data_IF_101602929032
#
_entry.id   IF_101602929032
#
_cell.length_a   1.000
_cell.length_b   1.000
_cell.length_c   1.000
_cell.angle_alpha   90.00
_cell.angle_beta   90.00
_cell.angle_gamma   90.00
#
_symmetry.space_group_name_H-M   'P 1'
#
loop_
_entity.id
_entity.type
_entity.pdbx_description
1 polymer ?
#
# COMPACT_ATOMS: atom_id res chain seq x y z
N UNK A 1 -11.77 12.33 36.29
CA UNK A 1 -11.98 13.42 35.04
C UNK A 1 -10.79 12.90 34.45
N UNK A 2 -10.92 12.19 32.87
CA UNK A 2 -10.73 12.12 31.84
C UNK A 2 -9.96 13.57 31.68
N UNK A 3 -8.69 13.48 31.94
CA UNK A 3 -7.75 15.11 31.67
C UNK A 3 -7.88 15.83 29.74
N UNK A 4 -8.18 16.56 29.90
CA UNK A 4 -7.89 17.33 28.57
C UNK A 4 -6.78 17.51 27.81
N UNK A 5 -6.68 16.23 27.52
CA UNK A 5 -5.25 16.07 26.75
C UNK A 5 -5.03 16.21 25.69
N UNK A 6 -4.24 17.23 24.88
CA UNK A 6 -4.02 17.40 23.35
C UNK A 6 -2.95 17.09 23.05
N UNK A 7 -2.33 17.12 21.54
CA UNK A 7 -1.11 16.02 21.33
C UNK A 7 -0.23 17.94 20.93
N UNK A 8 0.76 18.08 21.45
CA UNK A 8 1.24 19.48 20.86
C UNK A 8 2.00 19.53 19.62
N UNK A 9 1.51 19.57 18.65
CA UNK A 9 2.83 19.23 17.54
C UNK A 9 4.12 20.51 17.66
N UNK A 10 4.86 19.84 18.21
CA UNK A 10 6.19 21.18 18.79
C UNK A 10 6.96 21.54 17.38
N UNK A 11 7.56 22.64 17.27
CA UNK A 11 8.93 23.11 16.15
C UNK A 11 9.29 21.91 15.89
N UNK A 12 10.28 21.53 16.97
CA UNK A 12 11.58 20.75 16.64
C UNK A 12 10.88 19.21 16.17
N UNK A 13 9.57 18.15 16.09
CA UNK A 13 8.98 17.78 15.38
C UNK A 13 8.80 18.17 13.77
N UNK A 14 7.90 19.62 13.45
CA UNK A 14 7.82 19.85 12.19
C UNK A 14 9.37 19.88 11.67
N UNK A 15 9.96 19.88 12.11
CA UNK A 15 11.55 20.32 11.87
C UNK A 15 11.97 19.13 10.98
N UNK A 16 12.14 17.95 12.26
CA UNK A 16 12.58 16.96 11.84
C UNK A 16 11.71 15.98 10.36
N UNK A 17 10.76 16.39 10.70
CA UNK A 17 9.74 15.69 9.52
C UNK A 17 10.31 16.20 8.05
N UNK A 18 10.48 17.66 7.74
CA UNK A 18 10.98 18.76 6.95
C UNK A 18 12.02 18.37 6.67
N UNK A 19 12.86 17.97 7.33
CA UNK A 19 13.86 17.19 6.83
C UNK A 19 14.51 16.24 6.50
N UNK A 20 13.41 15.06 6.97
CA UNK A 20 13.35 14.10 6.19
C UNK A 20 12.58 13.99 4.74
N UNK A 21 12.06 15.27 4.64
CA UNK A 21 11.29 15.34 3.69
C UNK A 21 12.53 15.82 2.25
N UNK A 22 13.19 16.77 3.45
CA UNK A 22 14.65 17.31 2.30
C UNK A 22 15.51 16.08 1.89
N UNK A 23 16.01 15.77 3.31
CA UNK A 23 16.65 14.25 2.80
C UNK A 23 16.04 13.44 1.54
N UNK A 24 14.99 12.73 1.75
CA UNK A 24 14.40 11.94 0.54
C UNK A 24 14.30 13.02 -0.73
N UNK A 25 13.87 13.94 -0.82
CA UNK A 25 13.99 14.62 -2.09
C UNK A 25 15.54 14.93 -2.58
N UNK A 26 16.73 15.03 -1.81
CA UNK A 26 18.11 14.63 -1.94
C UNK A 26 18.49 13.51 -2.66
N UNK A 27 17.84 12.19 -1.73
CA UNK A 27 18.35 11.07 -2.18
C UNK A 27 17.61 10.80 -3.59
N UNK A 28 16.37 11.02 -3.56
CA UNK A 28 15.30 11.00 -4.60
C UNK A 28 16.64 11.77 -6.22
N UNK A 29 16.83 13.07 -5.81
CA UNK A 29 17.15 13.89 -6.82
C UNK A 29 18.99 13.23 -7.59
N UNK A 30 19.56 12.67 -6.22
CA UNK A 30 20.93 11.69 -6.89
C UNK A 30 20.77 10.84 -7.14
N UNK A 31 19.66 9.74 -6.48
CA UNK A 31 19.01 8.54 -7.57
C UNK A 31 18.37 8.98 -8.91
N UNK A 32 17.80 9.64 -9.16
CA UNK A 32 17.36 9.95 -10.75
C UNK A 32 18.96 10.45 -11.60
N UNK A 33 19.50 11.14 -10.99
CA UNK A 33 21.25 11.59 -11.58
C UNK A 33 21.80 10.16 -12.23
N UNK A 34 22.12 9.75 -11.20
CA UNK A 34 22.46 7.84 -11.09
C UNK A 34 21.85 6.93 -12.27
N UNK A 35 20.46 7.06 -12.26
CA UNK A 35 19.74 6.50 -13.21
C UNK A 35 20.28 6.68 -14.49
N UNK A 36 19.95 8.00 -14.92
CA UNK A 36 20.07 8.81 -16.16
C UNK A 36 21.91 8.71 -16.71
N UNK A 37 22.48 8.49 -15.75
CA UNK A 37 23.70 8.32 -16.74
C UNK A 37 24.07 6.63 -16.51
N UNK A 38 23.43 5.68 -15.54
CA UNK A 38 23.64 4.61 -15.76
C UNK A 38 23.06 3.90 -16.95
N UNK A 39 21.72 4.29 -17.38
CA UNK A 39 21.33 3.85 -18.93
C UNK A 39 22.08 3.59 -19.94
N UNK A 40 23.53 4.65 -19.94
CA UNK A 40 23.92 4.85 -21.07
C UNK A 40 25.13 3.74 -21.08
N UNK A 41 25.61 3.31 -19.75
CA UNK A 41 26.87 2.32 -19.49
C UNK A 41 25.73 0.53 -20.11
N UNK A 42 25.06 0.58 -19.50
CA UNK A 42 24.19 -0.24 -19.99
C UNK A 42 23.44 -0.66 -21.24
N UNK A 43 23.15 -0.16 -21.76
CA UNK A 43 23.20 0.05 -23.29
C UNK A 43 24.29 0.42 -24.08
N UNK A 44 25.72 0.70 -23.85
CA UNK A 44 26.31 0.50 -24.59
C UNK A 44 27.01 -1.01 -24.69
N UNK A 45 27.10 -1.63 -23.07
CA UNK A 45 27.34 -3.09 -23.13
C UNK A 45 26.36 -3.95 -23.40
N UNK A 46 25.11 -3.92 -23.52
CA UNK A 46 23.97 -4.58 -24.42
C UNK A 46 24.02 -4.46 -26.23
N UNK A 47 24.71 -3.11 -26.63
CA UNK A 47 24.69 -3.23 -27.58
C UNK A 47 26.38 -3.99 -28.29
N UNK A 48 27.13 -4.07 -27.70
CA UNK A 48 28.41 -4.55 -27.21
C UNK A 48 28.30 -5.95 -27.57
N UNK A 49 27.10 -6.59 -26.28
CA UNK A 49 27.18 -7.91 -26.85
C UNK A 49 26.31 -8.31 -27.38
N UNK A 50 25.22 -7.81 -28.29
CA UNK A 50 24.36 -7.84 -29.13
C UNK A 50 25.48 -8.15 -30.43
N UNK A 51 26.24 -7.15 -31.26
CA UNK A 51 27.02 -7.75 -31.76
C UNK A 51 27.84 -8.70 -31.86
N UNK A 52 28.59 -8.98 -30.76
CA UNK A 52 29.13 -10.05 -30.58
C UNK A 52 28.37 -11.42 -30.79
N UNK A 53 27.51 -10.97 -30.24
CA UNK A 53 26.71 -12.56 -30.46
C UNK A 53 26.00 -12.92 -32.08
N UNK A 54 25.76 -11.59 -32.57
CA UNK A 54 25.30 -11.83 -33.90
C UNK A 54 26.75 -12.39 -34.96
N UNK A 55 28.21 -11.62 -34.58
CA UNK A 55 29.19 -12.03 -35.23
C UNK A 55 29.67 -13.74 -34.87
N UNK A 56 28.81 -14.14 -33.33
CA UNK A 56 29.01 -15.44 -33.72
C UNK A 56 28.01 -16.24 -33.99
N UNK A 57 26.70 -15.74 -34.47
CA UNK A 57 25.56 -16.20 -35.54
C UNK A 57 25.85 -16.20 -36.25
N UNK A 58 26.69 -15.47 -37.07
CA UNK A 58 26.81 -15.52 -38.18
C UNK A 58 27.81 -16.28 -38.54
N UNK A 59 28.34 -17.16 -37.96
CA UNK A 59 29.48 -17.78 -38.07
C UNK A 59 29.32 -19.50 -37.70
N UNK A 60 27.66 -19.97 -37.71
CA UNK A 60 27.25 -21.10 -37.71
C UNK A 60 25.68 -21.32 -38.18
N UNK A 61 25.97 -22.12 -39.21
CA UNK A 61 24.82 -22.42 -40.50
C UNK A 61 23.76 -23.13 -39.74
N UNK A 62 22.42 -22.91 -40.23
CA UNK A 62 21.21 -23.07 -39.40
C UNK A 62 20.47 -24.39 -38.94
N UNK A 63 20.19 -24.80 -38.25
CA UNK A 63 19.42 -25.61 -37.62
C UNK A 63 18.34 -25.36 -37.35
N UNK A 64 17.27 -25.00 -37.97
CA UNK A 64 15.72 -24.88 -38.08
C UNK A 64 14.91 -25.48 -36.21
N UNK A 65 14.41 -24.50 -35.59
CA UNK A 65 13.39 -24.69 -34.06
C UNK A 65 12.84 -23.03 -33.99
N UNK A 66 11.58 -23.29 -34.15
CA UNK A 66 11.22 -22.23 -34.10
C UNK A 66 10.55 -21.95 -32.44
N UNK A 67 10.19 -20.64 -32.11
CA UNK A 67 9.60 -20.23 -30.85
C UNK A 67 11.04 -19.34 -29.82
N UNK A 68 11.13 -18.40 -30.79
CA UNK A 68 11.80 -17.06 -29.91
C UNK A 68 10.77 -16.08 -30.41
N UNK A 69 9.90 -15.55 -28.88
CA UNK A 69 9.41 -14.26 -29.46
C UNK A 69 10.54 -13.29 -28.87
N UNK A 70 10.71 -12.39 -29.95
CA UNK A 70 11.36 -11.32 -29.75
C UNK A 70 10.59 -10.49 -29.22
N UNK A 71 11.07 -9.43 -28.22
CA UNK A 71 10.06 -8.58 -27.91
C UNK A 71 10.37 -7.45 -29.17
N UNK A 72 9.23 -6.81 -29.72
CA UNK A 72 9.02 -6.05 -30.63
C UNK A 72 9.51 -5.01 -30.30
N UNK A 73 10.88 -4.54 -30.46
CA UNK A 73 11.44 -2.78 -30.40
C UNK A 73 10.32 -2.11 -31.55
N UNK A 74 9.52 -1.58 -30.97
CA UNK A 74 8.59 -0.39 -31.51
C UNK A 74 7.51 0.47 -30.40
N UNK A 75 7.95 0.36 -29.42
CA UNK A 75 7.05 1.11 -28.68
C UNK A 75 7.83 2.72 -28.42
N UNK A 76 7.38 3.95 -28.29
CA UNK A 76 8.62 5.14 -27.88
C UNK A 76 7.62 5.33 -26.45
N UNK A 77 7.96 4.08 -25.23
CA UNK A 77 8.39 4.49 -24.09
C UNK A 77 9.08 4.94 -23.32
N UNK A 78 8.70 5.72 -22.64
CA UNK A 78 9.85 7.12 -21.36
C UNK A 78 11.06 6.04 -21.28
N UNK A 79 11.85 7.22 -21.37
CA UNK A 79 12.83 6.61 -20.75
C UNK A 79 12.65 5.56 -19.01
N UNK A 80 13.77 4.44 -19.31
CA UNK A 80 13.80 3.43 -17.97
C UNK A 80 13.88 4.39 -16.87
N UNK A 81 14.58 5.17 -16.56
CA UNK A 81 14.69 5.95 -15.36
C UNK A 81 13.33 7.11 -14.88
N UNK A 82 12.51 7.34 -15.90
CA UNK A 82 11.12 7.74 -16.01
C UNK A 82 10.03 7.14 -15.42
N UNK A 83 10.06 6.01 -16.34
CA UNK A 83 8.95 4.97 -15.87
C UNK A 83 9.62 4.54 -14.20
N UNK A 84 10.90 4.14 -13.89
CA UNK A 84 11.33 3.88 -12.99
C UNK A 84 10.20 5.07 -11.72
N UNK A 85 10.91 6.51 -11.68
CA UNK A 85 9.81 7.21 -10.93
C UNK A 85 8.75 6.81 -10.79
N UNK A 86 7.76 6.74 -12.20
CA UNK A 86 6.73 6.86 -12.23
C UNK A 86 5.61 5.48 -11.31
N UNK A 87 6.48 4.54 -11.67
CA UNK A 87 6.64 3.05 -10.96
C UNK A 87 6.81 3.57 -9.10
N UNK A 88 7.54 4.33 -8.86
CA UNK A 88 7.63 4.38 -7.11
C UNK A 88 6.78 5.14 -6.68
N UNK A 89 6.25 6.73 -8.01
CA UNK A 89 5.54 7.34 -7.16
C UNK A 89 4.16 6.86 -7.01
N UNK A 90 3.49 5.79 -8.33
CA UNK A 90 2.20 4.86 -8.15
C UNK A 90 2.15 4.00 -6.90
N UNK A 91 3.28 3.40 -6.53
CA UNK A 91 3.73 2.50 -5.51
C UNK A 91 3.32 3.15 -4.08
N UNK A 92 3.83 4.01 -4.16
CA UNK A 92 4.28 4.70 -2.41
C UNK A 92 2.89 5.63 -2.58
N UNK A 93 2.37 6.16 -3.63
CA UNK A 93 0.96 6.76 -2.93
C UNK A 93 -0.19 5.67 -2.52
N UNK A 94 0.07 4.40 -3.51
CA UNK A 94 -1.30 3.22 -2.93
C UNK A 94 -0.84 3.01 -1.76
N UNK A 95 0.24 2.20 -1.34
CA UNK A 95 1.27 1.87 0.39
C UNK A 95 0.24 2.61 0.87
N UNK A 96 0.57 4.32 0.85
CA UNK A 96 0.03 5.51 1.67
C UNK A 96 -1.51 5.66 2.32
N UNK A 97 -1.95 5.16 0.48
CA UNK A 97 -3.34 5.21 0.79
C UNK A 97 -4.15 3.87 1.29
N UNK A 98 -3.76 3.28 1.20
CA UNK A 98 -3.80 1.84 2.51
C UNK A 98 -3.70 2.02 3.69
N UNK A 99 -2.48 2.56 4.14
CA UNK A 99 -3.03 3.01 5.60
C UNK A 99 -3.80 4.04 6.12
N UNK A 100 -3.90 4.98 5.18
CA UNK A 100 -5.22 5.74 5.40
C UNK A 100 -6.40 5.38 5.44
N UNK A 101 -6.61 4.93 4.74
CA UNK A 101 -8.00 3.90 4.31
C UNK A 101 -8.21 3.35 5.53
N UNK A 102 -6.80 2.23 6.23
CA UNK A 102 -6.99 1.35 7.49
C UNK A 102 -7.02 1.97 8.69
N UNK A 103 -6.59 3.47 8.82
CA UNK A 103 -7.69 4.27 9.64
C UNK A 103 -9.01 4.54 9.67
N UNK A 104 -9.77 4.54 8.74
CA UNK A 104 -11.25 4.40 8.88
C UNK A 104 -11.95 3.13 8.99
N UNK A 105 -11.45 1.84 8.24
CA UNK A 105 -11.54 0.95 8.72
C UNK A 105 -11.32 0.36 10.07
N UNK A 106 -10.13 0.76 10.86
CA UNK A 106 -10.24 -0.06 12.08
C UNK A 106 -11.30 0.68 13.29
N UNK A 107 -11.21 2.28 12.69
CA UNK A 107 -12.53 2.70 13.69
C UNK A 107 -14.03 2.28 13.48
N UNK A 108 -14.28 1.74 12.07
CA UNK A 108 -15.49 1.27 11.58
C UNK A 108 -15.64 -0.31 12.47
N UNK A 109 -14.76 -1.34 12.20
CA UNK A 109 -14.73 -2.35 12.56
C UNK A 109 -14.92 -2.70 14.60
N UNK A 110 -14.29 -1.63 14.89
CA UNK A 110 -14.41 -1.22 16.33
C UNK A 110 -15.62 -0.96 16.78
N UNK A 111 -16.47 0.07 16.19
CA UNK A 111 -17.66 0.58 16.45
C UNK A 111 -18.15 -0.53 16.00
N UNK A 112 -18.94 -1.33 15.07
CA UNK A 112 -19.26 -2.40 14.17
C UNK A 112 -19.41 -4.02 15.48
N UNK A 113 -18.27 -4.06 15.81
CA UNK A 113 -18.03 -4.93 16.79
C UNK A 113 -18.17 -4.55 18.12
N UNK A 114 -18.63 -3.64 18.85
CA UNK A 114 -18.92 -2.78 19.86
C UNK A 114 -17.96 -2.83 20.76
N UNK A 115 -16.26 -2.63 20.32
CA UNK A 115 -15.28 -3.25 21.29
C UNK A 115 -14.93 -2.06 22.44
N UNK A 116 -15.11 -2.18 23.26
CA UNK A 116 -14.65 -0.76 24.39
C UNK A 116 -13.54 -0.78 25.16
N UNK A 117 -12.17 -1.51 24.28
CA UNK A 117 -11.38 -1.15 24.42
C UNK A 117 -10.28 -0.23 24.21
N UNK A 118 -10.99 0.17 22.57
CA UNK A 118 -10.24 0.57 21.91
C UNK A 118 -10.98 2.50 22.11
N UNK A 119 -11.42 2.56 22.80
CA UNK A 119 -12.41 4.05 23.03
C UNK A 119 -11.29 4.84 23.52
N UNK A 120 -10.16 4.68 24.14
CA UNK A 120 -8.87 5.94 24.57
C UNK A 120 -7.96 5.99 23.22
N UNK A 121 -7.82 4.64 22.28
CA UNK A 121 -7.22 5.16 21.33
C UNK A 121 -7.53 5.81 19.73
N UNK A 122 -8.80 5.61 19.79
CA UNK A 122 -9.73 5.86 18.21
C UNK A 122 -9.62 7.26 17.76
N UNK A 123 -8.84 8.08 18.48
CA UNK A 123 -8.05 9.60 17.75
C UNK A 123 -7.12 9.33 16.71
N UNK A 124 -6.56 8.51 17.14
CA UNK A 124 -5.05 8.31 16.04
C UNK A 124 -5.64 7.65 14.81
N UNK A 125 -6.35 6.19 15.22
CA UNK A 125 -6.70 5.93 13.23
C UNK A 125 -7.52 6.96 12.45
N UNK A 126 -8.18 7.89 13.61
CA UNK A 126 -9.02 8.94 13.18
C UNK A 126 -7.87 9.97 12.07
N UNK A 127 -7.29 10.28 12.73
CA UNK A 127 -6.04 11.31 12.22
C UNK A 127 -5.36 10.55 10.95
N UNK A 128 -5.06 9.43 11.21
CA UNK A 128 -4.93 8.46 10.40
C UNK A 128 -5.33 8.68 8.86
N UNK A 129 -7.01 8.48 8.86
CA UNK A 129 -7.71 8.78 7.85
C UNK A 129 -7.78 10.34 7.23
N UNK A 130 -6.93 11.05 7.97
CA UNK A 130 -6.78 12.22 6.43
C UNK A 130 -5.92 12.28 6.06
N UNK A 131 -5.38 11.35 5.66
CA UNK A 131 -4.52 10.77 4.23
C UNK A 131 -5.41 10.78 3.17
N UNK A 132 -6.90 10.28 3.11
CA UNK A 132 -7.42 9.64 1.96
C UNK A 132 -7.95 10.69 1.01
N UNK A 133 -8.21 11.98 1.75
CA UNK A 133 -8.23 12.58 0.34
C UNK A 133 -7.26 13.36 -0.70
N UNK A 134 -5.81 13.14 0.56
CA UNK A 134 -4.82 13.45 -0.22
C UNK A 134 -4.60 12.57 -1.01
N UNK A 135 -4.40 11.26 -0.61
CA UNK A 135 -4.06 9.79 -1.59
C UNK A 135 -5.05 9.98 -2.61
N UNK A 136 -6.13 10.27 -2.26
CA UNK A 136 -7.34 9.85 -3.84
C UNK A 136 -7.28 10.77 -4.43
N UNK A 137 -6.97 12.49 -4.36
CA UNK A 137 -6.32 13.88 -5.58
C UNK A 137 -5.17 12.70 -5.59
N UNK A 138 -4.28 12.50 -5.18
CA UNK A 138 -2.66 11.89 -5.57
C UNK A 138 -2.69 11.02 -6.91
N UNK A 139 -3.87 10.18 -6.50
CA UNK A 139 -3.95 8.82 -7.04
C UNK A 139 -4.65 8.89 -8.91
N UNK A 140 -5.50 10.04 -8.63
CA UNK A 140 -5.96 10.62 -10.22
C UNK A 140 -5.30 11.58 -11.15
N UNK A 141 -4.41 11.73 -10.21
CA UNK A 141 -3.13 12.74 -10.93
C UNK A 141 -2.12 11.68 -11.76
N UNK A 142 -1.44 10.96 -10.42
CA UNK A 142 -0.64 10.51 -11.06
C UNK A 142 -1.35 9.38 -12.00
N UNK A 143 -2.39 8.63 -12.08
CA UNK A 143 -3.07 7.49 -13.13
C UNK A 143 -2.49 8.27 -14.31
N UNK A 144 -3.25 10.07 -14.87
CA UNK A 144 -2.88 10.46 -16.03
C UNK A 144 -1.97 10.51 -16.17
N UNK A 145 -0.54 11.05 -15.37
CA UNK A 145 0.95 10.93 -15.48
C UNK A 145 1.39 9.59 -16.03
N UNK A 146 1.00 8.43 -15.33
CA UNK A 146 1.59 7.03 -15.48
C UNK A 146 1.22 6.00 -16.63
N UNK A 147 -0.01 6.38 -17.13
CA UNK A 147 -1.20 5.30 -17.50
C UNK A 147 -0.47 4.60 -18.79
N UNK A 148 0.34 5.31 -19.40
CA UNK A 148 0.95 5.18 -20.84
C UNK A 148 1.75 4.02 -20.20
N UNK A 149 2.88 4.46 -19.37
CA UNK A 149 3.82 3.55 -18.81
C UNK A 149 4.14 2.66 -18.02
N UNK A 150 2.56 2.52 -17.25
CA UNK A 150 2.46 1.76 -16.24
C UNK A 150 1.56 0.78 -16.80
N UNK A 151 0.53 1.34 -16.94
CA UNK A 151 -1.17 0.29 -17.23
C UNK A 151 -0.81 0.19 -18.91
N UNK A 152 -0.19 -0.83 -19.58
CA UNK A 152 -0.05 -1.01 -20.43
C UNK A 152 -1.77 -1.34 -21.21
N UNK A 153 -2.81 -1.64 -20.41
CA UNK A 153 -4.13 -1.92 -21.29
C UNK A 153 -4.66 -0.60 -21.44
N UNK A 154 -4.46 0.22 -21.55
CA UNK A 154 -4.92 1.73 -21.90
C UNK A 154 -4.35 1.92 -23.47
N UNK A 155 -3.38 0.95 -23.82
CA UNK A 155 -3.06 1.44 -25.84
C UNK A 155 -3.99 0.92 -26.17
N UNK A 156 -4.83 1.32 -27.30
CA UNK A 156 -5.53 1.60 -28.40
C UNK A 156 -5.13 0.48 -29.35
N UNK A 157 -3.91 0.37 -30.02
CA UNK A 157 -3.23 -0.59 -30.39
C UNK A 157 -3.73 -1.89 -30.19
N UNK A 158 -3.87 -2.77 -29.25
CA UNK A 158 -3.84 -3.69 -28.28
C UNK A 158 -5.78 -4.12 -29.02
N UNK A 159 -6.55 -3.35 -28.64
CA UNK A 159 -7.83 -3.82 -29.02
C UNK A 159 -8.48 -3.43 -30.59
N UNK A 160 -7.46 -2.99 -31.57
CA UNK A 160 -7.66 -2.84 -32.87
C UNK A 160 -7.60 -4.00 -33.58
N UNK A 161 -8.50 -4.55 -34.23
CA UNK A 161 -8.00 -5.80 -35.29
C UNK A 161 -7.26 -5.32 -36.49
N UNK A 162 -6.10 -6.85 -36.44
CA UNK A 162 -5.69 -6.25 -37.73
C UNK A 162 -4.07 -5.54 -37.42
N UNK A 163 -4.39 -5.08 -35.98
CA UNK A 163 -2.90 -4.43 -35.56
C UNK A 163 -1.89 -5.50 -35.11
N UNK A 164 -0.81 -5.26 -35.24
CA UNK A 164 0.88 -5.86 -34.83
C UNK A 164 0.28 -6.36 -33.35
N UNK A 165 0.03 -5.50 -32.27
CA UNK A 165 -0.55 -5.47 -31.11
C UNK A 165 -1.83 -6.55 -30.69
N UNK A 166 -2.61 -6.76 -31.59
CA UNK A 166 -3.61 -7.41 -31.02
C UNK A 166 -3.70 -8.10 -30.14
N UNK A 167 -4.36 -8.14 -28.70
CA UNK A 167 -3.75 -9.16 -27.59
C UNK A 167 -6.04 -9.68 -27.41
N UNK A 168 -5.93 -11.18 -27.77
CA UNK A 168 -6.93 -11.74 -27.39
C UNK A 168 -7.73 -11.52 -25.67
N UNK A 169 -6.63 -11.70 -25.15
CA UNK A 169 -7.02 -11.95 -23.95
C UNK A 169 -7.54 -10.13 -23.17
N UNK A 170 -6.90 -9.33 -23.53
CA UNK A 170 -7.39 -8.04 -23.27
C UNK A 170 -8.20 -7.17 -23.61
N UNK A 171 -8.82 -7.97 -25.32
CA UNK A 171 -9.99 -7.82 -25.86
C UNK A 171 -11.26 -8.05 -24.95
N UNK A 172 -10.87 -9.29 -24.60
CA UNK A 172 -11.57 -10.20 -23.54
C UNK A 172 -12.06 -9.14 -22.15
N UNK A 173 -10.94 -8.60 -21.43
CA UNK A 173 -11.34 -7.81 -20.27
C UNK A 173 -11.61 -6.46 -20.73
N UNK A 174 -11.79 -5.77 -22.18
CA UNK A 174 -12.09 -4.98 -22.66
C UNK A 174 -13.19 -4.09 -21.69
N UNK A 175 -14.13 -4.85 -21.48
CA UNK A 175 -15.28 -4.53 -20.70
C UNK A 175 -15.52 -3.99 -19.35
N UNK A 176 -14.53 -4.47 -18.49
CA UNK A 176 -14.30 -4.39 -17.06
C UNK A 176 -13.33 -3.06 -17.19
N UNK A 177 -12.44 -1.90 -17.72
CA UNK A 177 -11.33 -1.52 -17.99
C UNK A 177 -12.60 -0.24 -18.19
N UNK A 178 -12.50 -0.48 -20.02
CA UNK A 178 -13.57 0.79 -20.57
C UNK A 178 -15.07 0.81 -20.29
N UNK A 179 -15.55 -0.27 -20.02
CA UNK A 179 -17.04 -0.32 -19.21
C UNK A 179 -17.66 -0.81 -20.50
N UNK A 180 -18.82 -1.53 -20.45
CA UNK A 180 -19.93 -2.36 -21.11
C UNK A 180 -20.30 -1.69 -22.82
N UNK A 181 -20.52 -0.66 -22.36
CA UNK A 181 -21.40 0.33 -23.58
C UNK A 181 -20.09 1.14 -24.02
N UNK A 182 -18.94 1.34 -23.89
CA UNK A 182 -18.17 2.34 -24.27
C UNK A 182 -17.15 1.74 -25.07
N UNK A 183 -17.15 1.92 -26.26
CA UNK A 183 -16.71 1.64 -28.13
C UNK A 183 -15.28 3.09 -27.88
N UNK A 184 -14.99 3.75 -26.71
CA UNK A 184 -14.20 4.92 -26.83
C UNK A 184 -12.81 4.09 -26.52
N UNK A 185 -11.58 4.42 -27.05
CA UNK A 185 -10.47 4.53 -26.34
C UNK A 185 -10.20 4.97 -25.29
N UNK A 186 -10.78 5.68 -24.16
CA UNK A 186 -10.67 6.49 -22.66
C UNK A 186 -11.55 5.20 -21.95
N UNK A 187 -10.60 4.94 -20.85
CA UNK A 187 -11.29 3.93 -19.96
C UNK A 187 -12.05 4.75 -18.86
N UNK A 188 -13.47 5.40 -19.00
CA UNK A 188 -13.92 6.20 -18.27
C UNK A 188 -14.37 5.31 -17.16
N UNK A 189 -14.95 3.94 -16.93
CA UNK A 189 -15.24 3.13 -15.90
C UNK A 189 -14.51 2.97 -15.22
N UNK A 190 -12.66 3.01 -15.70
CA UNK A 190 -12.16 2.33 -14.27
C UNK A 190 -12.04 3.91 -13.63
N UNK A 191 -12.08 5.12 -14.74
CA UNK A 191 -11.85 6.46 -14.17
C UNK A 191 -12.52 6.94 -12.80
N UNK A 192 -14.00 6.40 -13.36
CA UNK A 192 -14.89 6.86 -12.37
C UNK A 192 -15.05 5.92 -11.18
N UNK A 193 -14.90 4.33 -11.60
CA UNK A 193 -14.27 3.53 -10.32
C UNK A 193 -13.49 4.43 -8.92
N UNK A 194 -12.49 4.89 -9.91
CA UNK A 194 -11.23 5.11 -8.52
C UNK A 194 -12.03 6.19 -8.03
N UNK A 195 -12.62 7.65 -8.63
CA UNK A 195 -12.76 8.54 -8.12
C UNK A 195 -14.24 8.41 -7.38
N UNK A 196 -15.24 6.99 -7.71
CA UNK A 196 -15.97 6.88 -6.42
C UNK A 196 -15.99 5.92 -5.32
N UNK A 197 -14.99 5.52 -5.24
CA UNK A 197 -13.82 5.06 -3.94
C UNK A 197 -13.53 5.34 -2.91
N UNK A 198 -12.62 6.33 -3.38
CA UNK A 198 -12.08 7.54 -2.72
C UNK A 198 -12.99 8.86 -2.63
N UNK A 199 -14.07 8.91 -3.13
CA UNK A 199 -15.10 9.47 -2.67
C UNK A 199 -16.36 9.16 -1.20
N UNK A 200 -16.04 7.80 -1.52
CA UNK A 200 -17.19 7.07 -0.76
C UNK A 200 -16.53 7.06 0.56
N UNK A 201 -14.92 6.74 0.71
CA UNK A 201 -14.40 6.28 1.79
C UNK A 201 -14.26 8.04 2.54
N UNK A 202 -13.94 8.68 1.57
CA UNK A 202 -13.84 10.11 1.94
C UNK A 202 -15.07 10.64 2.94
N UNK A 203 -16.09 10.15 2.14
CA UNK A 203 -17.86 10.95 2.50
C UNK A 203 -18.11 9.97 4.12
N UNK A 204 -17.55 8.58 3.97
CA UNK A 204 -17.69 7.72 5.27
C UNK A 204 -17.04 8.07 6.44
N UNK A 205 -15.62 8.75 6.26
CA UNK A 205 -14.49 9.31 6.92
C UNK A 205 -15.21 10.30 7.70
N UNK A 206 -15.82 11.58 7.20
CA UNK A 206 -16.62 12.64 7.50
C UNK A 206 -17.35 12.55 8.41
N UNK A 207 -18.66 11.84 7.55
CA UNK A 207 -19.52 11.27 8.14
C UNK A 207 -19.34 10.27 9.99
N UNK A 208 -18.91 9.78 10.04
CA UNK A 208 -18.21 8.99 11.37
C UNK A 208 -17.01 10.03 11.95
N UNK A 209 -16.43 10.88 11.79
CA UNK A 209 -15.50 11.82 12.22
C UNK A 209 -16.65 12.59 12.75
N UNK A 210 -17.49 13.16 12.02
CA UNK A 210 -18.67 14.06 12.72
C UNK A 210 -19.39 13.75 13.65
N UNK A 211 -19.70 12.82 13.93
CA UNK A 211 -20.55 11.76 15.19
C UNK A 211 -19.47 11.63 16.09
N UNK A 212 -18.06 11.21 16.07
CA UNK A 212 -17.36 11.08 16.98
C UNK A 212 -16.87 12.61 17.49
N UNK A 213 -17.27 13.58 16.56
CA UNK A 213 -17.07 14.98 17.52
C UNK A 213 -18.04 15.52 18.31
N UNK A 214 -19.19 15.05 17.78
CA UNK A 214 -20.42 15.55 18.32
C UNK A 214 -20.69 14.92 19.79
N UNK A 215 -20.14 13.70 19.74
CA UNK A 215 -20.02 12.85 20.97
C UNK A 215 -19.63 13.28 21.66
N UNK A 216 -17.94 13.79 21.80
CA UNK A 216 -17.77 14.88 22.55
C UNK A 216 -17.87 16.16 23.35
N UNK A 217 -18.78 16.71 22.75
CA UNK A 217 -19.31 18.29 23.21
C UNK A 217 -20.65 17.87 23.93
N UNK A 218 -21.47 16.76 23.29
CA UNK A 218 -23.13 16.60 23.61
C UNK A 218 -23.73 15.61 24.92
N UNK A 219 -22.38 14.81 24.35
CA UNK A 219 -22.38 13.02 25.35
C UNK A 219 -23.80 12.73 24.90
N UNK A 220 -24.31 11.25 25.43
CA UNK A 220 -25.34 10.67 25.52
C UNK A 220 -24.71 9.58 24.30
N UNK A 221 -25.26 8.60 24.19
CA UNK A 221 -25.23 7.30 23.25
C UNK A 221 -25.55 7.30 21.86
N UNK A 222 -26.54 8.78 21.58
CA UNK A 222 -27.28 8.86 20.45
C UNK A 222 -26.10 8.72 19.23
N UNK A 223 -24.93 9.69 19.26
CA UNK A 223 -23.92 10.16 18.35
C UNK A 223 -22.85 8.10 18.29
N UNK A 224 -23.05 7.41 19.22
CA UNK A 224 -22.12 5.77 19.18
C UNK A 224 -23.16 5.50 18.20
N UNK A 225 -24.39 5.20 18.67
CA UNK A 225 -25.26 4.13 17.39
C UNK A 225 -24.96 4.81 15.83
N UNK A 226 -25.10 6.26 16.00
CA UNK A 226 -24.86 6.98 14.71
C UNK A 226 -23.77 6.47 14.03
N UNK A 227 -23.00 6.39 14.45
CA UNK A 227 -21.35 6.01 14.33
C UNK A 227 -21.19 4.55 14.04
N UNK A 228 -21.90 3.50 14.43
CA UNK A 228 -22.40 2.29 14.71
C UNK A 228 -22.59 1.58 13.74
N UNK A 229 -24.06 2.46 12.97
CA UNK A 229 -24.41 2.31 12.03
C UNK A 229 -24.26 2.62 10.73
N UNK A 230 -23.12 4.13 10.77
CA UNK A 230 -23.00 3.87 9.74
C UNK A 230 -20.91 3.34 9.52
N UNK A 231 -20.84 2.60 10.31
CA UNK A 231 -19.71 1.92 10.26
C UNK A 231 -19.84 0.51 9.80
N UNK A 232 -20.85 0.09 9.75
CA UNK A 232 -21.62 -0.91 9.42
C UNK A 232 -21.75 -0.64 7.56
N UNK A 233 -22.46 -0.31 7.51
CA UNK A 233 -22.94 0.23 5.64
C UNK A 233 -21.37 0.66 5.65
N UNK A 234 -20.45 1.03 5.65
CA UNK A 234 -18.77 1.10 5.56
C UNK A 234 -18.08 0.39 5.42
N UNK A 235 -18.42 -0.69 6.15
CA UNK A 235 -17.73 -2.05 6.30
C UNK A 235 -18.21 -3.08 4.75
N UNK A 236 -19.21 -3.00 4.80
CA UNK A 236 -20.14 -3.58 3.39
C UNK A 236 -19.14 -2.68 2.54
N UNK A 237 -19.51 -1.89 2.21
CA UNK A 237 -18.70 -0.62 0.29
C UNK A 237 -17.71 -1.18 0.58
N UNK A 238 -16.71 -1.14 1.44
CA UNK A 238 -15.34 -1.49 1.75
C UNK A 238 -14.69 -2.79 1.16
N UNK A 239 -15.56 -3.89 1.81
CA UNK A 239 -15.33 -5.39 1.55
C UNK A 239 -15.09 -5.27 0.06
N UNK A 240 -16.17 -4.77 -0.97
CA UNK A 240 -16.13 -4.99 -2.52
C UNK A 240 -15.68 -3.69 -2.59
N UNK A 241 -15.17 -2.45 -2.43
CA UNK A 241 -14.35 -1.33 -2.98
C UNK A 241 -12.88 -1.41 -2.57
N UNK A 242 -12.55 -2.07 -1.86
CA UNK A 242 -11.23 -2.38 -1.44
C UNK A 242 -10.27 -3.23 -2.43
N UNK A 243 -11.34 -4.52 -2.59
CA UNK A 243 -11.12 -5.85 -3.64
C UNK A 243 -11.15 -5.06 -4.80
N UNK A 244 -11.93 -4.63 -5.15
CA UNK A 244 -11.45 -3.76 -7.07
C UNK A 244 -11.08 -2.93 -7.05
N UNK A 245 -10.53 -2.33 -5.92
CA UNK A 245 -9.38 -1.61 -6.12
C UNK A 245 -7.84 -1.90 -5.90
N UNK A 246 -7.89 -2.76 -5.43
CA UNK A 246 -6.78 -3.74 -5.71
C UNK A 246 -6.39 -4.89 -6.76
N UNK A 247 -7.54 -5.20 -7.14
CA UNK A 247 -7.44 -5.55 -8.85
C UNK A 247 -7.45 -4.22 -9.68
N UNK A 248 -7.68 -3.47 -10.00
CA UNK A 248 -7.50 -2.41 -10.13
C UNK A 248 -6.21 -0.71 -10.22
N UNK A 249 -6.17 -1.22 -9.34
CA UNK A 249 -4.53 -0.28 -8.77
C UNK A 249 -3.41 -1.35 -8.86
N UNK A 250 -3.48 -2.55 -8.69
CA UNK A 250 -2.31 -3.17 -8.40
C UNK A 250 -2.15 -4.70 -9.59
N UNK A 251 -3.14 -5.24 -9.38
CA UNK A 251 -3.65 -6.59 -10.42
C UNK A 251 -3.41 -5.83 -11.79
N UNK A 252 -3.58 -5.15 -12.04
CA UNK A 252 -4.46 -4.52 -13.62
C UNK A 252 -2.51 -3.99 -14.00
N UNK A 253 -1.91 -3.44 -13.37
CA UNK A 253 -0.61 -3.42 -13.94
C UNK A 253 0.05 -4.50 -14.50
N UNK A 254 -0.24 -6.15 -13.95
CA UNK A 254 0.09 -7.62 -15.08
C UNK A 254 -1.04 -8.04 -15.42
N UNK A 255 -1.57 -6.86 -16.72
CA UNK A 255 -3.20 -7.69 -17.51
C UNK A 255 -3.49 -8.70 -17.29
N UNK A 256 -2.42 -9.83 -17.85
CA UNK A 256 -2.76 -10.93 -18.59
C UNK A 256 -2.96 -11.80 -17.23
N UNK A 257 -2.38 -11.99 -15.66
CA UNK A 257 -2.29 -12.19 -14.51
C UNK A 257 -3.40 -11.59 -13.88
N UNK A 258 -3.91 -12.59 -13.55
CA UNK A 258 -5.19 -12.47 -12.31
C UNK A 258 -5.50 -13.55 -11.12
N UNK A 259 -5.70 -12.66 -10.13
CA UNK A 259 -6.22 -14.05 -8.76
C UNK A 259 -6.87 -13.08 -8.24
N UNK A 260 -8.34 -13.88 -7.99
CA UNK A 260 -9.65 -13.65 -6.66
C UNK A 260 -8.99 -13.36 -5.62
N UNK A 261 -7.80 -14.17 -5.10
CA UNK A 261 -7.35 -14.11 -3.65
C UNK A 261 -6.23 -12.97 -3.52
N UNK A 262 -6.18 -12.20 -4.42
CA UNK A 262 -5.15 -11.28 -4.61
C UNK A 262 -5.89 -9.84 -4.22
N UNK A 263 -7.11 -9.80 -3.81
CA UNK A 263 -8.01 -8.67 -2.68
C UNK A 263 -7.55 -8.89 -1.88
N UNK A 264 -7.86 -10.02 -1.47
CA UNK A 264 -7.29 -10.66 -0.12
C UNK A 264 -5.73 -10.00 0.39
N UNK A 265 -5.06 -10.16 -0.62
CA UNK A 265 -3.77 -10.45 -0.36
C UNK A 265 -2.98 -8.77 0.11
N UNK A 266 -3.54 -7.47 -0.98
CA UNK A 266 -3.73 -6.58 -0.54
C UNK A 266 -4.31 -6.14 0.21
N UNK A 267 -5.57 -6.45 0.98
CA UNK A 267 -6.33 -5.93 1.93
C UNK A 267 -5.28 -6.05 3.13
N UNK A 268 -4.95 -7.57 3.11
CA UNK A 268 -3.94 -8.19 4.35
C UNK A 268 -2.50 -6.89 4.60
N UNK A 269 -2.25 -7.15 3.62
CA UNK A 269 -0.84 -5.95 3.72
C UNK A 269 -1.08 -4.74 4.17
N UNK A 270 -2.46 -4.52 3.72
CA UNK A 270 -2.70 -2.98 4.23
C UNK A 270 -3.15 -2.67 5.61
N UNK A 271 -4.19 -3.88 6.06
CA UNK A 271 -4.41 -3.98 7.49
C UNK A 271 -3.37 -4.17 8.39
N UNK A 272 -2.46 -4.88 8.30
CA UNK A 272 -1.21 -5.17 8.90
C UNK A 272 -0.33 -3.85 9.39
N UNK A 273 -0.03 -3.02 8.02
CA UNK A 273 0.74 -1.51 7.80
C UNK A 273 -0.07 -0.90 8.83
N UNK A 274 -1.15 -0.39 8.52
CA UNK A 274 -2.25 0.36 9.58
C UNK A 274 -1.89 -0.06 11.14
N UNK A 275 -2.37 -1.66 11.40
CA UNK A 275 -2.53 -1.87 12.43
C UNK A 275 -0.59 -1.46 13.46
N UNK A 276 0.37 -1.81 12.36
CA UNK A 276 2.00 -1.68 12.72
C UNK A 276 1.63 0.20 12.91
N UNK A 277 1.26 0.72 12.01
CA UNK A 277 1.29 2.29 12.20
C UNK A 277 0.64 2.62 13.17
N UNK A 278 -0.19 2.51 13.57
CA UNK A 278 -1.30 2.78 14.96
C UNK A 278 -0.72 2.57 15.85
N UNK A 279 -0.42 1.20 15.80
CA UNK A 279 0.37 1.14 17.37
C UNK A 279 1.62 1.57 17.60
N UNK A 280 2.81 2.04 16.39
CA UNK A 280 3.93 2.78 16.60
C UNK A 280 3.73 4.28 17.07
N UNK A 281 2.43 4.93 16.53
CA UNK A 281 1.83 5.92 16.95
C UNK A 281 1.87 5.86 18.54
N UNK A 282 0.64 5.53 18.59
CA UNK A 282 0.43 4.93 20.64
C UNK A 282 1.33 4.46 21.55
N UNK A 283 2.41 3.84 21.37
CA UNK A 283 3.83 3.69 21.48
C UNK A 283 4.59 4.85 21.72
N UNK A 284 4.85 5.17 20.44
CA UNK A 284 5.57 6.77 20.79
C UNK A 284 5.11 7.83 21.80
N UNK A 285 3.51 7.89 21.54
CA UNK A 285 2.91 8.66 22.39
C UNK A 285 2.93 8.84 23.77
N UNK A 286 2.94 7.26 24.13
CA UNK A 286 3.09 7.09 25.48
C UNK A 286 4.05 7.46 26.32
N UNK A 287 5.37 6.94 25.59
CA UNK A 287 6.48 7.21 25.45
C UNK A 287 7.02 8.63 25.64
N UNK A 288 6.47 9.33 25.02
CA UNK A 288 6.39 11.23 24.99
C UNK A 288 5.34 11.38 26.50
N UNK A 289 4.79 10.68 26.99
CA UNK A 289 4.02 11.29 28.39
C UNK A 289 2.59 11.77 28.02
N UNK A 290 2.12 10.91 26.77
CA UNK A 290 1.02 10.88 26.58
C UNK A 290 0.25 10.27 26.54
N UNK A 291 -1.44 9.54 26.36
CA UNK A 291 -2.09 8.75 26.64
C UNK A 291 -1.82 7.99 27.98
N UNK A 292 -2.45 9.14 28.73
CA UNK A 292 -2.22 8.26 30.14
C UNK A 292 -3.35 7.38 30.70
N UNK A 293 -4.26 7.28 30.40
CA UNK A 293 -5.78 6.36 30.20
C UNK A 293 -5.23 5.17 29.43
N UNK A 294 -3.95 4.61 28.49
CA UNK A 294 -3.85 3.94 27.83
C UNK A 294 -3.10 2.97 29.09
N UNK A 295 -3.39 1.77 29.29
CA UNK A 295 -2.61 1.33 30.02
C UNK A 295 -1.42 -0.39 29.02
N UNK A 296 -0.88 -1.24 29.78
CA UNK A 296 -0.31 -2.17 29.19
C UNK A 296 -1.41 -3.01 28.92
N UNK A 297 -2.41 -3.13 29.32
CA UNK A 297 -3.38 -4.20 27.96
C UNK A 297 -4.05 -3.32 26.85
N UNK A 298 -4.26 -2.17 27.16
CA UNK A 298 -4.00 -1.54 25.70
C UNK A 298 -2.98 -1.72 24.67
N UNK A 299 -2.23 -1.58 25.13
CA UNK A 299 -0.52 -1.71 24.38
C UNK A 299 -0.58 -3.40 23.90
N UNK A 300 -0.66 -4.26 24.87
CA UNK A 300 -0.73 -5.89 24.64
C UNK A 300 -1.84 -6.03 23.60
N UNK A 301 -3.21 -5.55 23.52
CA UNK A 301 -4.01 -5.78 22.34
C UNK A 301 -3.30 -5.41 20.96
N UNK A 302 -3.28 -4.15 21.36
CA UNK A 302 -2.65 -3.38 19.85
C UNK A 302 -1.46 -4.55 19.49
N UNK A 303 -0.48 -4.88 20.37
CA UNK A 303 0.76 -6.02 19.92
C UNK A 303 0.01 -6.95 19.81
N UNK A 304 -0.89 -8.04 20.18
CA UNK A 304 -1.61 -8.92 19.61
C UNK A 304 -2.07 -8.79 17.88
N UNK A 305 -2.84 -7.68 17.34
CA UNK A 305 -3.09 -7.53 16.84
C UNK A 305 -2.07 -7.71 15.72
N UNK A 306 -1.00 -6.84 16.03
CA UNK A 306 0.29 -7.29 14.62
C UNK A 306 0.68 -7.88 14.94
N UNK A 307 0.53 -8.84 15.90
CA UNK A 307 1.22 -10.01 15.36
C UNK A 307 0.42 -11.04 14.65
N UNK A 308 -1.08 -11.56 14.86
CA UNK A 308 -1.79 -12.50 14.67
C UNK A 308 -2.26 -11.82 13.26
N UNK A 309 -2.33 -10.74 13.10
CA UNK A 309 -2.58 -10.30 11.43
C UNK A 309 -1.43 -10.53 10.70
N UNK A 310 0.50 -10.49 10.84
CA UNK A 310 1.38 -10.72 10.15
C UNK A 310 1.08 -12.32 9.96
N UNK A 311 1.06 -13.09 10.83
CA UNK A 311 0.16 -14.59 10.19
C UNK A 311 -0.23 -14.53 9.92
N UNK A 312 -1.96 -14.21 9.68
CA UNK A 312 -2.70 -13.87 8.75
C UNK A 312 -2.00 -13.45 7.43
N UNK A 313 -1.58 -11.99 7.18
CA UNK A 313 -0.92 -11.88 5.41
C UNK A 313 -0.06 -13.03 5.08
N UNK A 314 0.28 -13.99 5.98
CA UNK A 314 1.78 -14.60 5.67
C UNK A 314 0.62 -15.79 5.16
N UNK A 315 -0.56 -16.24 5.80
CA UNK A 315 -1.25 -17.57 5.70
C UNK A 315 -2.24 -16.99 3.96
N UNK A 316 -2.49 -16.04 4.14
CA UNK A 316 -2.92 -15.40 2.46
C UNK A 316 -2.19 -15.49 1.29
N UNK A 317 -0.60 -14.78 2.03
CA UNK A 317 0.20 -15.03 0.68
C UNK A 317 1.05 -16.40 0.51
N UNK A 318 0.71 -17.65 1.13
CA UNK A 318 1.24 -18.62 1.16
C UNK A 318 0.42 -19.21 0.25
N UNK A 319 -0.96 -19.19 0.93
CA UNK A 319 -2.17 -20.06 0.38
C UNK A 319 -2.09 -19.51 -1.56
N UNK A 320 -1.83 -18.56 -1.43
CA UNK A 320 -1.98 -17.61 -3.02
C UNK A 320 -1.05 -18.61 -3.57
N UNK A 321 0.76 -18.35 -3.04
CA UNK A 321 1.40 -19.25 -3.52
C UNK A 321 1.71 -20.76 -3.82
N UNK A 322 0.97 -21.54 -2.60
CA UNK A 322 0.72 -23.06 -2.92
C UNK A 322 -0.40 -23.43 -3.74
N UNK A 323 -1.77 -22.80 -3.96
CA UNK A 323 -2.55 -22.99 -5.20
C UNK A 323 -1.75 -22.88 -6.44
N UNK A 324 -1.22 -21.75 -6.60
CA UNK A 324 -0.27 -21.63 -8.07
C UNK A 324 0.40 -22.65 -8.64
N UNK A 325 1.15 -22.90 -7.18
CA UNK A 325 2.38 -23.94 -7.44
C UNK A 325 2.22 -24.90 -7.60
N UNK A 326 1.03 -25.65 -6.87
CA UNK A 326 0.38 -27.13 -6.88
C UNK A 326 -0.34 -27.20 -8.10
N UNK A 327 -1.24 -26.03 -9.08
CA UNK A 327 -1.65 -26.19 -10.04
C UNK A 327 -0.62 -26.22 -11.56
N UNK A 328 0.26 -25.51 -11.05
CA UNK A 328 1.33 -25.48 -12.24
C UNK A 328 0.81 -25.33 -13.49
N UNK A 329 0.02 -24.09 -13.48
CA UNK A 329 -0.21 -23.67 -15.19
C UNK A 329 0.08 -22.50 -15.28
N UNK A 330 1.16 -23.05 -16.58
CA UNK A 330 2.07 -21.89 -16.95
C UNK A 330 1.68 -20.34 -16.75
N UNK A 331 0.31 -19.90 -16.95
CA UNK A 331 0.08 -18.42 -17.14
C UNK A 331 -0.06 -17.63 -16.11
N UNK A 332 -0.42 -18.98 -14.81
CA UNK A 332 -0.40 -18.35 -13.48
C UNK A 332 1.41 -18.09 -12.65
N UNK A 333 2.00 -18.84 -12.95
CA UNK A 333 3.30 -19.47 -12.95
C UNK A 333 4.41 -18.27 -12.85
N UNK A 334 3.73 -17.68 -13.97
CA UNK A 334 4.83 -16.15 -14.46
C UNK A 334 4.73 -15.67 -13.29
N UNK A 335 3.85 -14.94 -12.50
CA UNK A 335 3.80 -13.88 -11.65
C UNK A 335 5.00 -14.50 -10.48
N UNK A 336 4.82 -15.50 -9.93
CA UNK A 336 5.76 -15.84 -9.33
C UNK A 336 7.50 -16.34 -9.70
N UNK A 337 7.36 -17.10 -10.64
CA UNK A 337 8.67 -16.68 -11.47
C UNK A 337 9.36 -15.21 -11.73
N UNK A 338 8.77 -14.63 -12.10
CA UNK A 338 9.35 -13.31 -12.09
C UNK A 338 9.91 -12.84 -10.40
N UNK A 339 8.84 -12.89 -9.46
CA UNK A 339 9.63 -12.20 -8.52
C UNK A 339 10.47 -13.17 -7.54
N UNK A 340 10.86 -14.83 -7.76
CA UNK A 340 11.55 -15.64 -7.01
C UNK A 340 13.08 -15.47 -8.21
N UNK A 341 13.11 -15.90 -9.09
CA UNK A 341 14.28 -15.95 -9.99
C UNK A 341 15.19 -15.03 -10.89
N UNK A 342 14.31 -13.66 -10.83
CA UNK A 342 14.86 -12.85 -11.27
C UNK A 342 16.15 -11.47 -10.33
N UNK A 343 16.99 -11.72 -11.09
CA UNK A 343 17.76 -11.11 -9.98
C UNK A 343 17.54 -9.70 -9.42
N UNK A 344 16.53 -8.85 -10.05
CA UNK A 344 16.22 -7.74 -9.60
C UNK A 344 15.41 -7.39 -8.37
N UNK A 345 14.46 -8.78 -7.98
CA UNK A 345 13.80 -9.06 -7.57
C UNK A 345 14.05 -10.08 -6.28
N UNK A 346 14.45 -11.08 -6.61
CA UNK A 346 14.50 -12.36 -6.08
C UNK A 346 14.94 -11.72 -4.39
N UNK A 347 15.58 -11.44 -4.21
CA UNK A 347 16.58 -11.05 -2.94
C UNK A 347 15.09 -10.22 -2.05
N UNK A 348 14.20 -9.28 -2.87
CA UNK A 348 13.37 -8.39 -1.93
C UNK A 348 12.31 -9.56 -1.78
N UNK A 349 12.30 -10.34 -2.79
CA UNK A 349 10.86 -11.52 -2.26
C UNK A 349 11.36 -12.27 -1.05
N UNK A 350 12.14 -12.92 -1.02
CA UNK A 350 13.16 -13.45 0.54
C UNK A 350 12.87 -12.58 1.67
N UNK A 351 13.39 -11.24 1.21
CA UNK A 351 13.50 -10.14 2.27
C UNK A 351 12.19 -10.19 2.75
N UNK A 352 11.26 -9.53 2.11
CA UNK A 352 9.90 -9.58 2.37
C UNK A 352 9.60 -10.70 3.27
N UNK A 353 9.38 -12.03 3.18
CA UNK A 353 8.78 -13.22 3.87
C UNK A 353 9.78 -12.54 5.24
N UNK A 354 10.83 -12.46 5.37
CA UNK A 354 11.66 -12.12 6.39
C UNK A 354 11.35 -11.50 7.60
N UNK A 355 11.08 -10.03 6.92
CA UNK A 355 10.30 -8.65 7.30
C UNK A 355 9.27 -8.95 8.03
N UNK A 356 8.15 -9.42 7.24
CA UNK A 356 6.49 -9.33 7.37
C UNK A 356 6.32 -10.50 8.25
N UNK A 357 6.68 -11.82 8.63
CA UNK A 357 6.70 -12.73 9.13
C UNK A 357 7.76 -13.45 9.90
N UNK A 358 8.76 -13.76 9.40
CA UNK A 358 10.26 -14.13 10.81
C UNK A 358 10.15 -13.18 12.01
N UNK A 359 11.07 -12.10 11.53
CA UNK A 359 11.25 -11.35 12.82
C UNK A 359 9.47 -10.61 13.38
N UNK A 360 8.32 -10.59 12.53
CA UNK A 360 7.45 -10.29 13.69
C UNK A 360 7.15 -11.55 14.62
N UNK A 361 7.03 -12.50 14.09
CA UNK A 361 6.84 -13.77 14.72
C UNK A 361 7.60 -14.11 16.23
N UNK A 362 8.73 -14.05 15.63
CA UNK A 362 9.96 -14.22 16.25
C UNK A 362 9.75 -12.96 17.63
N UNK A 363 10.24 -12.32 17.37
CA UNK A 363 9.91 -10.69 18.14
C UNK A 363 8.82 -10.90 19.17
N UNK A 364 7.85 -10.81 18.94
CA UNK A 364 6.18 -10.88 19.13
C UNK A 364 5.55 -12.22 19.84
N UNK A 365 6.55 -13.41 20.21
CA UNK A 365 5.58 -14.74 20.28
C UNK A 365 5.40 -14.45 21.79
N UNK A 366 6.22 -14.09 22.68
CA UNK A 366 5.65 -13.93 24.13
C UNK A 366 4.86 -12.98 24.27
N UNK A 367 4.08 -12.96 25.59
CA UNK A 367 3.47 -11.99 26.21
C UNK A 367 4.07 -10.64 26.57
N UNK A 368 5.09 -11.05 27.04
CA UNK A 368 6.05 -9.40 27.49
C UNK A 368 6.66 -8.70 26.67
N UNK A 369 6.73 -9.57 25.67
CA UNK A 369 7.10 -8.80 24.23
C UNK A 369 5.93 -7.47 23.64
N UNK A 370 4.59 -8.41 23.77
CA UNK A 370 3.63 -7.96 23.31
C UNK A 370 3.12 -6.69 24.25
N UNK A 371 3.90 -6.25 25.58
CA UNK A 371 3.05 -5.53 26.49
C UNK A 371 4.58 -4.50 26.63
N UNK A 372 5.72 -4.57 26.49
CA UNK A 372 6.56 -3.30 25.61
C UNK A 372 6.52 -2.40 24.63
N UNK A 373 6.24 -1.26 25.54
CA UNK A 373 6.36 0.15 24.46
C UNK A 373 7.69 0.24 23.40
N UNK A 374 8.75 -0.63 24.56
CA UNK A 374 10.20 -0.56 23.85
C UNK A 374 10.13 -1.51 22.57
N UNK A 375 9.55 -2.55 22.85
CA UNK A 375 9.54 -3.72 21.52
C UNK A 375 8.58 -3.39 20.57
N UNK A 376 7.87 -2.91 20.54
CA UNK A 376 6.58 -2.21 19.73
C UNK A 376 7.27 -1.29 18.60
N UNK A 377 8.23 -0.23 19.49
CA UNK A 377 8.72 0.88 18.71
C UNK A 377 10.10 0.05 17.81
N UNK A 378 10.10 -1.36 17.81
CA UNK A 378 11.68 -2.00 17.10
C UNK A 378 10.81 -2.27 15.86
N UNK A 379 9.69 -3.27 16.31
CA UNK A 379 8.88 -4.45 15.66
C UNK A 379 8.28 -3.55 14.13
N UNK A 380 7.14 -2.14 14.96
CA UNK A 380 6.09 -1.72 13.94
C UNK A 380 6.92 -1.40 12.48
N UNK A 381 8.32 -0.32 13.24
CA UNK A 381 9.12 0.03 11.44
C UNK A 381 9.75 -1.02 11.01
N UNK A 382 9.85 -2.10 11.39
CA UNK A 382 10.11 -3.02 10.63
C UNK A 382 8.89 -3.89 9.91
N UNK A 383 7.72 -3.82 10.28
CA UNK A 383 6.65 -4.60 9.47
C UNK A 383 6.49 -3.53 8.27
N UNK A 384 6.51 -2.52 8.46
CA UNK A 384 5.73 -0.87 7.99
C UNK A 384 6.61 -0.86 6.63
N UNK A 385 8.34 -1.19 7.01
CA UNK A 385 9.10 -0.93 5.97
C UNK A 385 9.19 -1.99 5.47
N UNK A 386 8.67 -3.55 6.14
CA UNK A 386 8.45 -5.08 5.10
C UNK A 386 7.34 -4.91 4.27
N UNK A 387 6.43 -4.43 4.39
CA UNK A 387 5.06 -4.38 3.93
C UNK A 387 5.16 -2.87 2.59
N UNK A 388 6.21 -2.06 2.93
CA UNK A 388 6.42 -1.20 1.75
C UNK A 388 7.53 -2.10 0.70
N UNK A 389 8.41 -3.06 0.97
CA UNK A 389 8.72 -4.10 0.36
C UNK A 389 7.99 -5.20 -0.33
N UNK A 390 7.00 -5.36 0.59
CA UNK A 390 5.79 -5.89 -0.06
C UNK A 390 4.99 -5.61 -1.46
N UNK A 391 4.67 -4.50 -1.32
CA UNK A 391 4.14 -3.36 -2.08
C UNK A 391 5.01 -2.81 -3.77
N UNK A 392 6.16 -2.66 -3.10
CA UNK A 392 7.31 -2.82 -3.88
C UNK A 392 7.22 -4.24 -5.10
N UNK A 393 7.48 -5.30 -4.61
CA UNK A 393 7.08 -6.80 -5.12
C UNK A 393 5.55 -6.79 -5.61
N UNK A 394 4.31 -6.40 -5.30
CA UNK A 394 3.59 -6.43 -6.21
C UNK A 394 3.28 -5.46 -7.14
N UNK A 395 4.01 -3.84 -7.18
CA UNK A 395 3.42 -3.56 -8.47
C UNK A 395 4.64 -3.43 -9.67
N UNK A 396 6.06 -3.10 -8.91
CA UNK A 396 7.50 -3.41 -10.02
C UNK A 396 7.78 -4.08 -11.24
N UNK A 397 7.63 -5.28 -10.28
CA UNK A 397 7.94 -6.65 -11.53
C UNK A 397 6.86 -6.24 -12.65
N UNK A 398 5.66 -5.85 -12.24
CA UNK A 398 4.19 -6.00 -13.51
C UNK A 398 5.35 -4.62 -14.88
N UNK A 399 5.25 -3.81 -14.01
CA UNK A 399 5.42 -2.31 -14.63
C UNK A 399 7.02 -2.73 -15.51
N UNK A 400 7.98 -2.77 -14.55
CA UNK A 400 9.37 -2.66 -15.00
C UNK A 400 9.86 -4.14 -15.78
N UNK A 401 9.47 -4.83 -15.79
CA UNK A 401 9.88 -6.30 -16.05
C UNK A 401 11.15 -6.58 -15.27
N UNK A 402 12.34 -6.95 -16.10
CA UNK A 402 13.60 -7.22 -15.93
C UNK A 402 14.22 -5.50 -15.17
N UNK A 403 13.89 -5.03 -15.60
CA UNK A 403 14.66 -3.43 -15.60
C UNK A 403 14.43 -2.65 -13.90
N UNK A 404 13.88 -3.09 -13.57
CA UNK A 404 13.24 -2.83 -12.08
C UNK A 404 15.10 -3.36 -11.00
N UNK A 405 14.47 -1.98 -9.49
CA UNK A 405 16.01 -2.29 -8.71
C UNK A 405 15.09 -1.22 -7.98
N UNK A 406 15.85 -1.19 -6.41
CA UNK A 406 15.61 -0.53 -5.50
C UNK A 406 16.94 -0.03 -5.14
N UNK A 407 17.22 1.11 -5.40
CA UNK A 407 18.21 2.27 -4.92
C UNK A 407 17.60 3.68 -4.42
N UNK A 408 18.48 4.79 -4.25
CA UNK A 408 18.62 5.50 -4.00
C UNK A 408 16.88 6.63 -4.12
N UNK A 409 16.98 6.49 -5.48
CA UNK A 409 15.41 6.64 -6.15
C UNK A 409 13.94 6.12 -5.31
N UNK A 410 13.90 5.26 -5.59
CA UNK A 410 13.19 4.38 -4.59
C UNK A 410 13.02 4.77 -3.00
N UNK A 411 13.83 5.03 -2.46
CA UNK A 411 14.02 4.73 -1.01
C UNK A 411 13.58 6.49 -0.80
N UNK A 412 14.32 7.45 -1.42
CA UNK A 412 14.19 8.78 -1.89
C UNK A 412 12.72 9.02 -1.40
N UNK A 413 11.79 8.59 -2.40
CA UNK A 413 10.42 8.80 -2.81
C UNK A 413 9.65 8.33 -1.67
N UNK A 414 9.77 7.16 -0.79
CA UNK A 414 9.26 6.40 0.16
C UNK A 414 9.84 7.03 1.35
N UNK A 415 10.79 8.05 1.72
CA UNK A 415 11.22 8.98 2.54
C UNK A 415 9.87 10.34 2.55
N UNK A 416 10.31 10.63 1.29
CA UNK A 416 9.00 11.65 0.72
C UNK A 416 7.92 11.92 1.68
N UNK A 417 7.28 10.70 0.87
CA UNK A 417 5.57 10.28 0.87
C UNK A 417 5.64 9.94 2.60
N UNK A 418 6.43 8.98 3.26
CA UNK A 418 6.43 8.98 4.65
C UNK A 418 6.59 10.40 5.79
N UNK A 419 7.45 11.47 5.28
CA UNK A 419 7.79 12.94 6.07
C UNK A 419 6.45 13.35 5.52
N UNK A 420 5.59 13.31 4.29
CA UNK A 420 4.25 14.15 3.93
C UNK A 420 3.34 13.61 4.95
N UNK A 421 3.06 11.91 4.81
CA UNK A 421 2.28 11.18 5.37
C UNK A 421 1.67 11.45 7.32
N UNK A 422 3.22 11.40 7.50
CA UNK A 422 3.33 11.83 9.62
C UNK A 422 3.43 13.40 9.60
N UNK A 423 3.43 13.91 8.58
CA UNK A 423 3.25 15.68 9.15
C UNK A 423 1.65 15.94 9.08
N UNK A 424 1.23 15.21 7.99
CA UNK A 424 -0.65 15.72 7.94
C UNK A 424 -0.95 14.69 9.06
N UNK A 425 -0.81 13.95 9.23
CA UNK A 425 -1.14 13.35 10.84
C UNK A 425 -1.39 13.83 11.88
N UNK A 426 0.38 13.97 11.72
CA UNK A 426 0.52 14.66 13.49
C UNK A 426 -0.45 16.25 13.45
N UNK A 427 -0.15 16.69 12.40
CA UNK A 427 -1.26 18.33 12.37
C UNK A 427 -2.39 17.86 12.09
N UNK A 428 -2.88 17.05 12.16
CA UNK A 428 -4.60 16.49 11.95
C UNK A 428 -4.94 16.17 13.68
N UNK A 429 -3.93 15.63 14.37
CA UNK A 429 -3.95 14.91 15.93
C UNK A 429 -3.76 15.97 16.50
N UNK A 430 -3.08 17.18 16.43
CA UNK A 430 -2.81 18.50 17.21
C UNK A 430 -3.87 19.67 17.45
N UNK A 431 -5.38 18.72 16.22
CA UNK A 431 -6.93 19.56 16.42
C UNK A 431 -7.65 18.66 16.93
N UNK A 432 -7.13 17.24 17.40
CA UNK A 432 -8.15 16.97 18.20
C UNK A 432 -7.88 16.67 19.25
N UNK A 433 -8.66 15.98 20.24
CA UNK A 433 -8.35 15.77 21.73
C UNK A 433 -8.06 13.81 21.40
N UNK A 434 -7.12 13.73 22.13
CA UNK A 434 -6.48 12.76 21.93
C UNK A 434 -6.91 11.56 22.36
N UNK A 435 -7.77 11.53 23.91
CA UNK A 435 -8.74 10.69 24.04
C UNK A 435 -10.29 11.17 24.20
N UNK A 436 -11.43 10.47 23.70
CA UNK A 436 -12.49 10.75 23.61
C UNK A 436 -12.97 11.03 25.18
N UNK A 437 -14.08 12.32 25.49
CA UNK A 437 -14.44 12.50 26.76
C UNK A 437 -15.54 11.95 27.19
N UNK A 438 -16.89 11.68 26.19
CA UNK A 438 -17.69 11.15 26.60
C UNK A 438 -18.03 9.81 25.82
N UNK A 439 -17.42 8.71 25.78
CA UNK A 439 -17.34 7.46 24.57
C UNK A 439 -18.15 6.55 25.86
N UNK A 440 -19.37 5.91 25.38
CA UNK A 440 -20.34 4.70 26.30
C UNK A 440 -19.12 4.00 26.66
N UNK A 441 -18.38 3.43 26.27
CA UNK A 441 -17.49 2.35 26.87
C UNK A 441 -15.89 2.71 27.40
N UNK A 442 -16.15 3.80 27.84
CA UNK A 442 -14.82 4.84 28.39
C UNK A 442 -14.67 3.80 29.74
N UNK A 443 -15.62 3.67 30.44
CA UNK A 443 -15.29 2.68 32.02
C UNK A 443 -14.58 1.80 31.98
N UNK A 444 -15.83 1.50 30.50
CA UNK A 444 -15.14 -0.47 30.81
C UNK A 444 -14.03 -0.71 29.88
N UNK A 445 -13.12 0.47 29.31
CA UNK A 445 -12.24 0.83 28.62
C UNK A 445 -10.89 0.71 29.77
N UNK A 446 -11.11 1.78 31.13
CA UNK A 446 -10.47 2.12 31.70
C UNK A 446 -10.41 0.69 32.71
N UNK A 447 -11.13 -0.35 32.69
CA UNK A 447 -11.32 -1.28 34.01
C UNK A 447 -10.47 -2.43 33.14
N UNK A 448 -10.00 -2.18 31.53
CA UNK A 448 -10.16 -3.48 30.73
C UNK A 448 -8.55 -4.52 31.36
N UNK A 449 -8.95 -5.21 32.01
CA UNK A 449 -8.08 -6.14 31.98
C UNK A 449 -8.32 -7.85 31.28
N UNK A 450 -6.86 -8.32 30.88
CA UNK A 450 -6.17 -9.40 30.28
C UNK A 450 -5.47 -10.24 31.20
#
# INVERSE_FOLDING_TARGET
MIADEKYIFKPQTKQKLIILIVVGLLLFAIGVFMAQNGGHHEAAEKHASTEIAKELLASTEPAQHDVAHTPAEGHHGSPIWLKRIYTSLWQNNIFFAGIGIIGLFFIAIQYAAQAGWSAPIKRIPLAIGHWIPVAGVLTVILWFLVKGDIFHWTDASLYTKGSEHYDKILVGKRAYFFGPFNEGSFPIFYLVRMVLFFGLWFMFFNWIKKQMLAEDINGGTSYWLASRKLSAYFLVIFAVSSSVAAWDWVMSIDPHWFSTMFGWYVFASWWVTGLATITLIVANLKGAGYLKVVTQNHIHDLGKFVFAFSIFWTYIWFCQFMLIYYANLPEETVYFIQRMRNAPYSWIFYLNIFLNFVLPFLLLMTRDAKRQVSMLKVVCPIVIVGHWFDFYNMITPGAMKMEGGIGLLEIGLGLVFAGAFLFVILQALSKLQLVAKNHPFMQESLNHHI
#
